data_IF_684634026721
#
_entry.id   IF_684634026721
#
_cell.length_a   1.000
_cell.length_b   1.000
_cell.length_c   1.000
_cell.angle_alpha   90.00
_cell.angle_beta   90.00
_cell.angle_gamma   90.00
#
_symmetry.space_group_name_H-M   'P 1'
#
loop_
_entity.id
_entity.type
_entity.pdbx_description
1 polymer ?
#
# COMPACT_ATOMS: atom_id res chain seq x y z
N UNK A 1 6.00 9.06 -18.76
CA UNK A 1 5.73 7.47 -19.93
C UNK A 1 4.60 7.39 -19.26
N UNK A 2 3.59 6.59 -20.16
CA UNK A 2 2.25 6.06 -19.57
C UNK A 2 2.58 4.45 -19.99
N UNK A 3 3.05 3.46 -19.14
CA UNK A 3 3.69 2.43 -19.17
C UNK A 3 2.68 1.23 -19.69
N UNK A 4 1.68 1.59 -18.77
CA UNK A 4 0.21 0.94 -18.75
C UNK A 4 -1.35 1.25 -19.11
N UNK A 5 -1.06 2.88 -20.16
CA UNK A 5 -1.61 3.08 -20.61
C UNK A 5 -2.90 2.26 -21.83
N UNK A 6 -2.19 1.27 -22.38
CA UNK A 6 -3.00 0.32 -22.91
C UNK A 6 -3.78 -0.96 -22.64
N UNK A 7 -3.36 -1.10 -21.47
CA UNK A 7 -3.55 -2.55 -20.57
C UNK A 7 -5.03 -2.12 -20.19
N UNK A 8 -5.50 -0.90 -20.17
CA UNK A 8 -7.36 -0.87 -19.32
C UNK A 8 -6.77 -0.45 -17.48
N UNK A 9 -5.65 -0.99 -17.22
CA UNK A 9 -4.79 -0.55 -15.95
C UNK A 9 -4.99 1.07 -15.13
N UNK A 10 -5.56 0.92 -14.42
CA UNK A 10 -6.02 2.69 -14.07
C UNK A 10 -4.69 2.68 -12.90
N UNK A 11 -3.97 3.64 -12.64
CA UNK A 11 -2.61 3.92 -11.68
C UNK A 11 -2.98 5.58 -11.42
N UNK A 12 -2.69 5.71 -10.27
CA UNK A 12 -3.32 7.00 -9.62
C UNK A 12 -2.61 6.95 -8.25
N UNK A 13 -1.97 8.47 -8.33
CA UNK A 13 -1.47 8.77 -7.10
C UNK A 13 -2.42 9.13 -5.70
N UNK A 14 -2.04 8.57 -4.93
CA UNK A 14 -2.51 9.24 -3.83
C UNK A 14 -1.22 10.03 -2.60
N UNK A 15 -1.43 11.19 -2.44
CA UNK A 15 0.04 11.92 -1.80
C UNK A 15 -0.42 13.23 -1.78
N UNK A 16 -0.64 13.65 -0.37
CA UNK A 16 -0.82 14.64 0.93
C UNK A 16 -2.22 14.42 1.07
N UNK A 17 -2.72 15.44 0.47
CA UNK A 17 -4.62 15.82 0.66
C UNK A 17 -5.09 15.02 -0.66
N UNK A 18 -4.36 14.84 -1.53
CA UNK A 18 -4.72 14.21 -2.93
C UNK A 18 -5.22 12.51 -2.87
N UNK A 19 -6.60 13.12 -3.64
CA UNK A 19 -6.59 11.58 -3.51
C UNK A 19 -7.90 11.34 -4.86
N UNK A 20 -8.14 10.54 -5.85
CA UNK A 20 -9.06 10.36 -6.95
C UNK A 20 -10.20 10.49 -6.87
N UNK A 21 -11.34 10.91 -7.17
CA UNK A 21 -12.58 10.40 -7.46
C UNK A 21 -13.27 9.15 -7.05
N UNK A 22 -13.38 8.72 -6.25
CA UNK A 22 -14.04 7.52 -5.54
C UNK A 22 -12.94 6.53 -5.07
N UNK A 23 -11.86 7.53 -4.72
CA UNK A 23 -10.66 6.61 -3.71
C UNK A 23 -10.27 5.39 -4.43
N UNK A 24 -9.88 4.38 -3.50
CA UNK A 24 -8.61 3.15 -3.98
C UNK A 24 -9.38 2.30 -4.44
N UNK A 25 -10.89 2.19 -4.45
CA UNK A 25 -11.97 0.95 -5.42
C UNK A 25 -11.90 1.44 -6.38
N UNK A 26 -11.63 2.84 -7.26
CA UNK A 26 -11.66 3.33 -8.84
C UNK A 26 -10.46 2.62 -9.79
N UNK A 27 -9.25 2.20 -8.38
CA UNK A 27 -7.91 2.43 -8.93
C UNK A 27 -7.73 0.74 -9.02
N UNK A 28 -6.52 0.12 -9.63
CA UNK A 28 -6.22 -1.11 -10.23
C UNK A 28 -4.71 -1.10 -9.53
N UNK A 29 -4.10 0.44 -9.10
CA UNK A 29 -2.53 0.64 -8.64
C UNK A 29 -2.59 1.51 -8.17
N UNK A 30 -2.37 1.87 -6.93
CA UNK A 30 -2.12 3.26 -5.97
C UNK A 30 -0.85 3.26 -5.48
N UNK A 31 -0.18 4.33 -6.07
CA UNK A 31 0.90 4.66 -5.93
C UNK A 31 1.03 5.91 -4.59
N UNK A 32 1.62 6.02 -3.39
CA UNK A 32 1.22 6.30 -2.28
C UNK A 32 2.56 7.01 -1.30
N UNK A 33 3.04 7.95 -0.52
CA UNK A 33 3.83 8.41 0.38
C UNK A 33 3.15 7.18 1.23
N UNK A 34 4.62 6.13 2.75
CA UNK A 34 4.04 6.03 3.53
C UNK A 34 3.32 5.75 4.36
N UNK A 35 2.66 7.38 4.82
CA UNK A 35 1.84 7.73 5.38
C UNK A 35 0.39 7.69 4.67
N UNK A 36 0.05 8.07 3.51
CA UNK A 36 -1.20 7.83 2.78
C UNK A 36 -1.11 6.35 2.81
N UNK A 37 -0.33 5.63 2.27
CA UNK A 37 -0.67 4.01 2.55
C UNK A 37 -0.84 3.43 3.75
N UNK A 38 -0.26 3.84 4.81
CA UNK A 38 -1.16 3.72 6.17
C UNK A 38 -2.32 3.93 6.29
N UNK A 39 -2.69 5.53 6.15
CA UNK A 39 -4.29 5.50 5.81
C UNK A 39 -5.30 4.78 4.73
N UNK A 40 -4.80 4.63 3.87
CA UNK A 40 -5.73 3.98 3.11
C UNK A 40 -5.95 2.37 3.53
N UNK A 41 -4.84 1.76 3.88
CA UNK A 41 -4.95 0.46 4.71
C UNK A 41 -5.68 0.37 5.99
N UNK A 42 -5.74 1.63 6.75
CA UNK A 42 -6.18 1.58 7.84
C UNK A 42 -8.11 1.45 7.29
N UNK A 43 -8.16 2.33 6.52
CA UNK A 43 -9.71 2.19 6.08
C UNK A 43 -10.13 1.24 5.17
N UNK A 44 -9.37 0.39 4.93
CA UNK A 44 -9.61 -0.82 4.18
C UNK A 44 -10.19 -2.03 5.10
N UNK A 45 -9.20 -1.94 6.24
CA UNK A 45 -9.50 -2.69 7.60
C UNK A 45 -11.08 -2.38 8.20
N UNK A 46 -11.36 -0.88 8.50
CA UNK A 46 -12.62 -0.48 8.97
C UNK A 46 -13.47 -0.72 8.05
N UNK A 47 -13.54 -0.75 6.44
CA UNK A 47 -14.80 -1.25 5.04
C UNK A 47 -14.30 -2.88 5.16
N UNK A 48 -14.06 -3.49 6.37
CA UNK A 48 -13.45 -4.74 5.93
C UNK A 48 -12.90 -5.71 4.41
N UNK A 49 -11.75 -4.18 3.62
CA UNK A 49 -12.30 -4.13 2.22
C UNK A 49 -10.61 -4.86 1.88
N UNK A 50 -9.85 -4.93 3.22
CA UNK A 50 -8.44 -5.47 2.69
C UNK A 50 -8.01 -6.56 1.68
N UNK A 51 -9.26 -8.09 1.61
CA UNK A 51 -9.04 -8.64 0.32
C UNK A 51 -8.70 -8.36 -1.00
N UNK A 52 -9.37 -7.02 -1.22
CA UNK A 52 -8.89 -6.33 -2.22
C UNK A 52 -7.80 -6.26 -2.69
N UNK A 53 -6.96 -5.97 -1.91
CA UNK A 53 -5.39 -5.93 -2.01
C UNK A 53 -4.47 -7.10 -2.36
N UNK A 54 -3.99 -7.25 -3.31
CA UNK A 54 -3.19 -8.79 -3.58
C UNK A 54 -1.60 -8.66 -3.24
N UNK A 55 -1.18 -7.39 -3.64
CA UNK A 55 -0.08 -7.09 -3.25
C UNK A 55 0.57 -5.49 -2.83
N UNK A 56 1.91 -5.79 -2.10
CA UNK A 56 1.87 -4.17 -1.48
C UNK A 56 3.54 -4.06 -1.98
N UNK A 57 3.81 -3.25 -2.59
CA UNK A 57 4.99 -2.89 -3.17
C UNK A 57 5.84 -1.71 -2.40
N UNK A 58 7.15 -2.13 -1.84
CA UNK A 58 7.30 -1.15 -0.96
C UNK A 58 9.19 -0.86 -1.37
N UNK A 59 9.25 0.27 -1.62
CA UNK A 59 10.46 1.00 -2.67
C UNK A 59 11.20 1.79 -1.41
N UNK A 60 12.12 1.57 -1.49
CA UNK A 60 13.50 2.38 -0.30
C UNK A 60 13.20 1.35 1.33
N UNK A 61 12.87 0.24 1.25
CA UNK A 61 12.66 -0.48 2.40
C UNK A 61 13.88 -0.07 3.69
N UNK A 62 14.72 0.08 3.45
CA UNK A 62 15.98 0.37 4.07
C UNK A 62 15.49 1.92 5.09
N UNK A 63 14.67 2.75 4.54
CA UNK A 63 13.92 3.42 5.70
C UNK A 63 13.45 2.83 6.88
N UNK A 64 13.18 1.93 6.83
CA UNK A 64 12.84 0.91 7.87
C UNK A 64 13.67 1.31 9.66
N UNK A 65 15.01 1.49 9.03
CA UNK A 65 15.84 1.99 9.78
C UNK A 65 15.87 3.46 10.23
N UNK A 66 15.14 4.32 9.43
CA UNK A 66 15.36 6.07 9.76
C UNK A 66 14.39 6.02 10.92
N UNK A 67 15.37 6.61 12.11
CA UNK A 67 14.64 7.23 13.11
C UNK A 67 13.81 7.87 13.05
N UNK A 68 12.93 8.28 12.30
CA UNK A 68 12.27 10.03 12.25
C UNK A 68 10.76 9.10 11.37
N UNK A 69 11.23 8.30 10.38
CA UNK A 69 10.41 8.20 10.17
C UNK A 69 9.51 6.23 9.69
N UNK A 70 10.87 5.38 10.25
CA UNK A 70 10.78 4.38 9.93
C UNK A 70 10.22 3.76 10.62
N UNK A 71 9.38 3.72 11.53
CA UNK A 71 8.27 3.52 12.31
C UNK A 71 7.18 3.34 11.65
N UNK A 72 6.66 4.04 11.16
CA UNK A 72 5.22 3.85 10.01
C UNK A 72 5.34 3.16 8.95
N UNK A 73 6.88 2.46 8.22
CA UNK A 73 6.85 1.29 7.41
C UNK A 73 6.95 -0.04 7.97
N UNK A 74 7.44 0.24 9.47
CA UNK A 74 7.26 -0.83 10.15
C UNK A 74 5.84 -1.20 11.12
N UNK A 75 5.07 -0.64 11.47
CA UNK A 75 3.27 -0.41 11.27
C UNK A 75 2.90 -0.76 10.17
N UNK A 76 2.86 -0.12 9.17
CA UNK A 76 2.15 -0.95 7.88
C UNK A 76 2.62 -2.30 7.73
N UNK A 77 3.34 -2.67 7.48
CA UNK A 77 4.38 -4.56 7.53
C UNK A 77 3.61 -4.63 8.19
N UNK A 78 3.48 -4.90 9.81
CA UNK A 78 3.18 -5.38 10.81
C UNK A 78 1.69 -5.74 10.70
N UNK A 79 1.06 -4.35 10.14
CA UNK A 79 -0.35 -4.87 10.50
C UNK A 79 -0.93 -6.00 9.52
N UNK A 80 -0.04 -5.50 8.04
CA UNK A 80 -0.39 -6.52 6.73
C UNK A 80 0.09 -7.46 7.11
N UNK A 81 0.98 -7.94 7.81
CA UNK A 81 1.87 -9.32 7.99
C UNK A 81 0.50 -10.21 9.21
N UNK A 82 0.21 -9.28 9.83
CA UNK A 82 -0.88 -9.96 11.16
C UNK A 82 -2.14 -10.12 10.98
N UNK A 83 -2.59 -9.69 9.64
CA UNK A 83 -3.59 -9.69 9.23
C UNK A 83 -3.60 -11.15 8.47
N UNK A 84 -3.04 -11.15 7.33
CA UNK A 84 -2.68 -12.63 6.55
C UNK A 84 -2.44 -13.74 7.55
N UNK A 85 -1.80 -13.08 8.81
CA UNK A 85 -1.74 -14.32 10.43
C UNK A 85 -2.69 -14.78 10.83
N UNK A 86 -3.79 -13.53 11.24
CA UNK A 86 -4.94 -13.62 11.59
C UNK A 86 -6.58 -14.26 10.34
N UNK A 87 -6.29 -13.78 9.32
CA UNK A 87 -7.02 -15.05 8.50
C UNK A 87 -6.25 -15.50 7.53
N UNK A 88 -6.65 -16.34 6.70
CA UNK A 88 -5.54 -17.39 6.27
C UNK A 88 -6.12 -17.32 4.86
N UNK A 89 -7.53 -16.65 4.52
CA UNK A 89 -7.95 -16.47 3.22
C UNK A 89 -7.49 -15.00 3.04
N UNK A 90 -6.59 -14.08 3.65
CA UNK A 90 -6.08 -12.56 3.15
C UNK A 90 -4.60 -13.43 2.61
N UNK A 91 -4.69 -12.92 1.23
CA UNK A 91 -2.72 -13.60 0.69
C UNK A 91 -2.47 -12.14 0.25
N UNK A 92 -1.85 -11.40 0.81
CA UNK A 92 -1.28 -10.21 0.16
C UNK A 92 0.35 -10.17 0.02
N UNK A 93 0.73 -10.30 -1.19
CA UNK A 93 2.33 -10.51 -1.53
C UNK A 93 2.92 -9.03 -1.12
N UNK A 94 3.92 -9.50 -0.15
CA UNK A 94 5.22 -8.02 -0.07
C UNK A 94 6.27 -7.69 -1.10
N UNK A 95 6.74 -7.02 -1.61
CA UNK A 95 7.53 -6.81 -2.27
C UNK A 95 8.60 -5.83 -2.11
N UNK A 96 9.57 -6.05 -0.92
CA UNK A 96 10.02 -4.92 -0.89
C UNK A 96 11.89 -4.61 -1.61
N UNK A 97 11.87 -3.28 -2.34
CA UNK A 97 12.92 -3.07 -3.04
C UNK A 97 14.16 -2.26 -1.88
N UNK A 98 15.13 -2.55 -1.79
CA UNK A 98 16.37 -1.72 -1.08
C UNK A 98 17.33 -1.23 -1.81
N UNK A 99 17.78 -0.36 -1.34
CA UNK A 99 19.24 -0.04 -1.17
C UNK A 99 20.37 -1.06 -0.27
N UNK A 100 21.84 -1.18 -1.28
CA UNK A 100 22.70 -2.77 -0.65
C UNK A 100 23.19 -1.50 0.63
#
# INVERSE_FOLDING_TARGET
QNLLGSSGVRVEGFMGSHAPPGGLRTVHIAICTIEKANSLINRLLEDQGLDSVGCVVVDELHLLGDPHRGYLLELLLTKLKYMCLKDKLLKIQVVGMSAT
#
